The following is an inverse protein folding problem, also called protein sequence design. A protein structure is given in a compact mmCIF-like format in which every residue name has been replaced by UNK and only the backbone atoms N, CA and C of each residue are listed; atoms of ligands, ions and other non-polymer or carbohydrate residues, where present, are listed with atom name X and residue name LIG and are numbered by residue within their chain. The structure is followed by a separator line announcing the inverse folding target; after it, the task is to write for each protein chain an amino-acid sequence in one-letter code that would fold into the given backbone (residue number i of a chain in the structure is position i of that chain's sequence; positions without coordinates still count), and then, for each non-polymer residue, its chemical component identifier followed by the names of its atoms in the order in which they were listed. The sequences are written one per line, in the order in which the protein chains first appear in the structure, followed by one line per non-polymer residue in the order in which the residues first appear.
data_IF_768416855662
#
_entry.id   IF_768416855662
#
_cell.length_a   1.000
_cell.length_b   1.000
_cell.length_c   1.000
_cell.angle_alpha   90.00
_cell.angle_beta   90.00
_cell.angle_gamma   90.00
#
_symmetry.space_group_name_H-M   'P 1'
#
loop_
_entity.id
_entity.type
_entity.pdbx_description
1 polymer ?
#
# COMPACT_ATOMS: atom_id res chain seq x y z
N UNK A 1 23.87 1.10 4.99
CA UNK A 1 22.71 0.19 6.03
C UNK A 1 21.73 1.85 6.69
N UNK A 2 20.18 2.27 6.44
CA UNK A 2 19.65 3.34 7.18
C UNK A 2 18.28 2.18 7.37
N UNK A 3 18.78 1.41 8.52
CA UNK A 3 16.92 1.40 8.70
C UNK A 3 16.94 2.13 9.81
N UNK A 4 15.46 2.69 9.52
CA UNK A 4 15.43 3.71 10.06
C UNK A 4 13.75 2.81 11.24
N UNK A 5 14.50 2.87 12.38
CA UNK A 5 14.10 1.95 13.35
C UNK A 5 13.26 3.62 14.10
N UNK A 6 11.63 3.83 13.83
CA UNK A 6 10.89 4.47 14.04
C UNK A 6 11.38 4.24 15.87
N UNK A 7 12.17 5.31 16.61
CA UNK A 7 12.00 5.57 18.04
C UNK A 7 10.71 5.14 18.87
N UNK A 8 10.90 4.85 19.67
CA UNK A 8 9.32 4.24 20.89
C UNK A 8 8.57 5.82 20.99
N UNK A 9 9.19 6.76 21.12
CA UNK A 9 8.45 7.94 21.68
C UNK A 9 8.46 9.19 20.37
N UNK A 10 8.37 8.60 18.88
CA UNK A 10 8.16 9.39 18.13
C UNK A 10 6.14 9.82 17.83
N UNK A 11 6.44 11.05 17.84
CA UNK A 11 4.75 11.54 17.77
C UNK A 11 4.66 11.21 16.53
N UNK A 12 3.51 10.91 16.02
CA UNK A 12 3.41 10.59 14.57
C UNK A 12 2.26 11.66 14.05
N UNK A 13 3.14 12.22 13.28
CA UNK A 13 1.59 13.33 12.36
C UNK A 13 0.20 12.60 12.35
N UNK A 14 -0.84 13.27 12.45
CA UNK A 14 -1.88 12.96 12.59
C UNK A 14 -2.15 12.18 10.91
N UNK A 15 -1.75 12.31 10.05
CA UNK A 15 -1.66 11.86 8.73
C UNK A 15 -0.92 10.82 8.90
N UNK A 16 0.19 10.30 9.54
CA UNK A 16 0.99 9.20 9.83
C UNK A 16 0.33 8.20 10.31
N UNK A 17 -0.63 8.21 11.30
CA UNK A 17 -1.05 8.16 12.11
C UNK A 17 -2.46 7.33 11.56
N UNK A 18 -3.14 7.91 10.59
CA UNK A 18 -3.86 7.79 9.87
C UNK A 18 -3.53 6.71 8.59
N UNK A 19 -2.73 6.59 8.34
CA UNK A 19 -2.09 5.48 7.51
C UNK A 19 -1.60 4.69 7.95
N UNK A 20 -1.19 4.95 9.60
CA UNK A 20 -0.96 3.48 10.02
C UNK A 20 -2.29 2.73 10.64
N UNK A 21 -3.00 3.16 10.81
CA UNK A 21 -4.15 2.66 10.99
C UNK A 21 -4.92 2.09 9.65
N UNK A 22 -5.09 2.54 8.71
CA UNK A 22 -5.30 1.98 7.73
C UNK A 22 -4.65 0.48 7.41
N UNK A 23 -3.33 0.41 7.63
CA UNK A 23 -2.31 -0.48 7.53
C UNK A 23 -2.84 -1.63 7.90
N UNK A 24 -3.00 -1.31 9.69
CA UNK A 24 -3.63 -2.26 10.35
C UNK A 24 -4.91 -3.00 10.41
N UNK A 25 -5.70 -2.42 9.93
CA UNK A 25 -7.05 -3.06 9.84
C UNK A 25 -6.94 -3.34 8.34
N UNK A 26 -6.28 -3.23 7.74
CA UNK A 26 -5.64 -4.02 6.13
C UNK A 26 -5.03 -4.88 6.67
N UNK A 27 -4.31 -5.41 7.22
CA UNK A 27 -3.13 -6.37 7.79
C UNK A 27 -3.40 -7.84 6.88
N UNK A 28 -4.26 -7.60 7.66
CA UNK A 28 -4.35 -9.44 7.14
C UNK A 28 -4.49 -9.94 5.68
N UNK A 29 -5.50 -8.92 5.18
CA UNK A 29 -5.89 -8.97 3.66
C UNK A 29 -4.74 -8.83 3.15
N UNK A 30 -3.55 -7.44 3.45
CA UNK A 30 -2.40 -7.25 2.27
C UNK A 30 -1.82 -8.59 2.83
N UNK A 31 -1.46 -9.10 3.45
CA UNK A 31 -0.74 -10.33 3.64
C UNK A 31 -1.34 -11.38 2.70
N UNK A 32 -2.76 -11.46 2.89
CA UNK A 32 -3.19 -12.67 1.61
C UNK A 32 -2.70 -12.03 0.03
N UNK A 33 -2.66 -11.01 0.09
CA UNK A 33 -2.36 -10.39 -1.37
C UNK A 33 -1.02 -10.22 -1.61
N UNK A 34 -0.21 -10.43 -0.72
CA UNK A 34 1.48 -10.75 -1.24
C UNK A 34 1.35 -12.49 -0.92
N UNK A 35 0.65 -13.17 -0.64
CA UNK A 35 0.89 -14.86 -0.26
C UNK A 35 -0.40 -14.92 -2.16
N UNK A 36 -1.22 -14.50 -2.64
CA UNK A 36 -1.61 -14.87 -3.49
C UNK A 36 -0.56 -14.16 -4.92
N UNK A 37 0.11 -13.03 -4.75
CA UNK A 37 1.11 -12.99 -5.65
C UNK A 37 1.92 -14.42 -6.17
N UNK A 38 2.44 -15.01 -4.94
CA UNK A 38 3.28 -15.95 -4.76
C UNK A 38 3.09 -16.81 -5.42
N UNK A 39 1.93 -17.47 -4.96
CA UNK A 39 0.89 -18.64 -4.87
C UNK A 39 0.59 -18.51 -6.36
N UNK A 40 -0.64 -17.70 -6.36
CA UNK A 40 -1.90 -17.79 -6.98
C UNK A 40 -0.85 -17.15 -8.79
N UNK A 41 -0.26 -16.26 -8.71
CA UNK A 41 0.48 -15.07 -9.96
C UNK A 41 1.74 -15.84 -10.40
N UNK A 42 2.53 -16.29 -9.59
CA UNK A 42 3.62 -16.91 -9.48
C UNK A 42 4.64 -15.78 -9.99
N UNK A 43 4.61 -14.65 -9.61
CA UNK A 43 5.14 -13.37 -9.61
C UNK A 43 5.92 -13.55 -7.76
N UNK A 44 6.99 -12.94 -8.22
CA UNK A 44 8.44 -12.28 -7.24
C UNK A 44 8.35 -11.51 -6.47
N UNK A 45 8.44 -10.72 -5.07
CA UNK A 45 7.94 -9.58 -4.46
C UNK A 45 8.51 -8.63 -5.09
N UNK A 46 9.82 -8.61 -6.35
CA UNK A 46 10.00 -7.61 -7.08
C UNK A 46 9.19 -7.32 -8.41
N UNK A 47 8.44 -8.18 -9.03
CA UNK A 47 7.62 -8.17 -9.99
C UNK A 47 6.00 -7.38 -9.71
N UNK A 48 5.68 -7.76 -8.43
CA UNK A 48 4.39 -6.94 -8.19
C UNK A 48 4.58 -6.43 -6.70
N UNK A 49 3.87 -5.42 -6.46
CA UNK A 49 3.69 -4.50 -5.06
C UNK A 49 2.24 -4.99 -4.44
N UNK A 50 1.82 -4.85 -3.33
CA UNK A 50 0.98 -4.97 -3.01
C UNK A 50 0.61 -2.84 -2.48
N UNK A 51 -0.85 -2.63 -2.47
CA UNK A 51 -1.13 -1.20 -2.35
C UNK A 51 -2.48 -1.14 -1.16
N UNK A 52 -2.65 -0.86 -0.84
CA UNK A 52 -4.04 0.12 0.44
C UNK A 52 -4.03 1.98 -0.16
N UNK A 53 -5.01 1.95 -0.85
CA UNK A 53 -5.06 3.26 -1.40
C UNK A 53 -6.28 4.17 -0.63
N UNK A 54 -6.27 5.59 0.11
CA UNK A 54 -8.40 6.02 0.58
C UNK A 54 -8.42 6.28 -0.97
N UNK A 55 -9.47 6.05 -0.87
CA UNK A 55 -10.36 6.35 -2.62
C UNK A 55 -10.65 8.00 -2.86
N UNK A 56 -10.65 8.57 -1.65
CA UNK A 56 -11.53 9.97 -1.92
C UNK A 56 -10.11 10.73 -1.55
N UNK A 57 -8.69 10.49 -2.05
CA UNK A 57 -7.75 11.62 -2.03
C UNK A 57 -7.16 11.89 -3.65
N UNK A 58 -6.16 12.42 -3.32
CA UNK A 58 -5.46 12.98 -4.44
C UNK A 58 -5.10 11.70 -5.16
N UNK A 59 -4.90 10.83 -4.45
CA UNK A 59 -4.72 9.59 -5.68
C UNK A 59 -5.37 8.65 -6.03
N UNK A 60 -7.45 9.19 -6.19
CA UNK A 60 -7.69 8.79 -6.70
C UNK A 60 -7.14 8.61 -8.32
N UNK A 61 -6.85 9.04 -9.25
CA UNK A 61 -6.81 9.07 -10.37
C UNK A 61 -5.73 6.98 -10.61
N UNK A 62 -5.16 6.91 -9.53
CA UNK A 62 -4.11 5.55 -9.23
C UNK A 62 -5.20 4.69 -9.16
N UNK A 63 -6.13 5.06 -8.82
CA UNK A 63 -7.15 4.04 -7.74
C UNK A 63 -8.08 3.86 -9.29
N UNK A 64 -8.32 4.79 -10.42
CA UNK A 64 -9.16 4.19 -11.35
C UNK A 64 -8.51 3.49 -12.35
N UNK A 65 -6.79 3.77 -12.34
CA UNK A 65 -5.95 2.86 -13.38
C UNK A 65 -6.06 1.45 -13.25
N UNK A 66 -6.22 1.78 -11.50
CA UNK A 66 -5.95 -0.27 -11.15
C UNK A 66 -7.00 -0.61 -10.88
N UNK A 67 -8.34 0.26 -10.87
CA UNK A 67 -9.69 -0.79 -10.75
C UNK A 67 -10.54 -0.09 -11.44
N UNK A 68 -10.64 -0.15 -13.25
CA UNK A 68 -11.04 0.47 -13.75
C UNK A 68 -12.60 0.44 -13.55
N UNK A 69 -13.69 1.21 -14.04
CA UNK A 69 -14.97 0.67 -13.89
C UNK A 69 -15.26 0.45 -12.72
N UNK A 70 -14.71 0.37 -11.06
CA UNK A 70 -15.10 -0.06 -9.84
C UNK A 70 -16.22 0.97 -9.68
N UNK A 71 -17.35 0.32 -9.35
CA UNK A 71 -18.36 2.06 -8.67
C UNK A 71 -17.95 1.92 -7.44
N UNK A 72 -16.94 3.14 -6.90
CA UNK A 72 -16.72 3.46 -5.41
C UNK A 72 -18.05 3.76 -4.82
N UNK A 73 -19.02 4.75 -5.62
CA UNK A 73 -20.42 5.68 -5.21
C UNK A 73 -21.37 4.77 -5.00
N UNK A 74 -21.96 3.33 -5.23
CA UNK A 74 -22.39 2.24 -4.45
C UNK A 74 -22.02 1.75 -3.49
N UNK A 75 -20.44 2.14 -2.85
CA UNK A 75 -20.59 1.48 -1.46
C UNK A 75 -20.56 2.63 -0.59
N UNK A 76 -20.43 3.58 -0.99
CA UNK A 76 -20.62 5.05 -0.49
C UNK A 76 -21.92 5.29 0.64
N UNK A 77 -22.78 4.48 0.40
CA UNK A 77 -24.38 4.79 1.41
C UNK A 77 -23.69 3.84 2.70
N UNK A 78 -22.93 3.30 3.08
CA UNK A 78 -22.45 2.92 4.66
C UNK A 78 -21.48 4.13 5.63
N UNK A 79 -21.30 5.08 5.18
CA UNK A 79 -20.44 6.24 5.99
C UNK A 79 -19.12 5.37 6.53
N UNK A 80 -19.10 4.13 5.40
CA UNK A 80 -16.94 3.30 5.56
C UNK A 80 -16.15 4.39 4.60
N UNK A 81 -15.49 4.61 5.20
CA UNK A 81 -14.21 5.26 4.53
C UNK A 81 -13.55 4.19 3.80
N UNK A 82 -13.81 4.30 2.35
CA UNK A 82 -13.60 3.62 1.47
C UNK A 82 -11.45 3.89 0.96
N UNK A 83 -11.31 2.46 0.75
CA UNK A 83 -9.99 1.96 0.86
C UNK A 83 -10.02 0.57 -0.27
N UNK A 84 -9.09 1.17 -1.37
CA UNK A 84 -9.10 0.50 -2.49
C UNK A 84 -7.84 -0.40 -2.27
N UNK A 85 -7.53 -1.93 -2.26
CA UNK A 85 -6.89 -2.69 -1.60
C UNK A 85 -6.51 -3.49 -2.52
N UNK A 86 -5.53 -4.40 -3.22
CA UNK A 86 -4.75 -5.04 -4.43
C UNK A 86 -3.07 -5.27 -4.15
N UNK A 87 -3.28 -6.16 -5.68
CA UNK A 87 -1.87 -6.57 -5.68
C UNK A 87 -1.72 -5.61 -7.36
N UNK A 88 -0.34 -4.71 -7.45
CA UNK A 88 -0.21 -3.94 -8.59
C UNK A 88 1.05 -4.12 -9.12
N UNK A 89 1.97 -4.26 -10.99
CA UNK A 89 2.76 -4.63 -11.29
C UNK A 89 4.11 -3.40 -10.34
N UNK A 90 5.11 -3.83 -10.45
CA UNK A 90 6.09 -2.71 -10.13
C UNK A 90 6.23 -1.24 -10.58
N UNK A 91 5.87 -1.57 -11.69
CA UNK A 91 6.09 -0.27 -12.36
C UNK A 91 4.94 1.10 -11.41
N UNK A 92 4.50 0.33 -10.45
CA UNK A 92 3.85 1.77 -9.22
C UNK A 92 4.81 2.25 -8.95
N UNK A 93 5.81 1.50 -8.33
CA UNK A 93 6.73 2.73 -7.42
C UNK A 93 7.41 3.36 -7.99
N UNK A 94 7.42 3.82 -9.41
CA UNK A 94 8.05 4.83 -10.11
C UNK A 94 6.93 6.17 -10.24
N UNK A 95 5.57 5.87 -10.21
CA UNK A 95 4.31 6.72 -10.71
C UNK A 95 4.21 7.39 -8.68
N UNK A 96 4.50 6.38 -7.71
CA UNK A 96 4.22 6.93 -6.59
C UNK A 96 6.19 7.82 -6.22
N UNK A 97 7.17 7.03 -6.76
CA UNK A 97 8.20 7.70 -6.37
C UNK A 97 8.19 9.37 -7.06
N UNK A 98 7.44 9.55 -8.45
CA UNK A 98 7.21 11.03 -8.76
C UNK A 98 6.19 11.17 -8.10
N UNK A 99 5.16 11.27 -8.00
CA UNK A 99 4.24 12.13 -6.85
C UNK A 99 4.53 12.15 -5.77
N UNK A 100 5.77 11.52 -5.14
CA UNK A 100 6.00 11.64 -3.40
C UNK A 100 7.80 11.88 -3.72
N UNK A 101 8.38 12.80 -3.89
CA UNK A 101 9.55 12.93 -3.72
C UNK A 101 10.56 12.20 -2.60
N UNK A 102 9.84 12.86 -1.92
CA UNK A 102 10.36 12.56 -0.39
C UNK A 102 10.88 11.09 0.25
N UNK A 103 9.92 10.16 -0.32
CA UNK A 103 10.02 9.08 -0.68
C UNK A 103 10.42 7.72 -1.69
N UNK A 104 10.95 8.44 -2.47
CA UNK A 104 11.23 7.83 -4.19
C UNK A 104 12.24 7.23 -4.20
N UNK A 105 13.41 7.05 -3.19
CA UNK A 105 14.44 6.07 -2.71
C UNK A 105 13.68 4.91 -2.48
N UNK A 106 13.06 4.88 -1.46
CA UNK A 106 12.19 3.93 -0.27
C UNK A 106 11.29 3.46 -1.05
N UNK A 107 10.52 4.30 -2.43
CA UNK A 107 9.41 3.54 -3.22
C UNK A 107 10.47 2.81 -4.51
N UNK A 108 11.47 2.95 -4.77
CA UNK A 108 11.89 2.05 -5.76
C UNK A 108 13.00 0.91 -5.35
N UNK A 109 13.49 1.05 -4.03
CA UNK A 109 13.83 -0.11 -3.36
C UNK A 109 13.67 -1.43 -2.94
N UNK A 110 13.80 -2.10 -3.49
CA UNK A 110 13.54 -3.64 -3.69
C UNK A 110 13.39 -3.94 -2.28
N UNK A 111 12.34 -4.71 -2.10
CA UNK A 111 12.00 -5.16 -0.39
C UNK A 111 12.93 -6.49 0.23
N UNK A 112 12.82 -6.67 1.30
CA UNK A 112 13.74 -7.58 1.82
C UNK A 112 13.26 -9.25 1.58
N UNK A 113 14.42 -9.79 1.36
CA UNK A 113 14.14 -11.42 1.04
C UNK A 113 13.07 -11.93 1.34
N UNK A 114 12.21 -12.46 1.01
CA UNK A 114 10.49 -13.06 1.84
C UNK A 114 9.82 -11.90 2.11
N UNK A 115 9.97 -10.69 1.80
CA UNK A 115 9.48 -9.67 1.91
C UNK A 115 8.28 -9.00 0.49
N UNK A 116 7.04 -8.51 0.88
CA UNK A 116 6.60 -7.80 -0.10
C UNK A 116 6.15 -6.53 0.30
N UNK A 117 6.72 -5.31 -0.50
CA UNK A 117 6.31 -4.41 -0.59
C UNK A 117 4.94 -3.86 -0.43
N UNK A 118 4.56 -2.96 0.76
CA UNK A 118 3.40 -2.43 0.87
C UNK A 118 2.89 -0.91 0.50
N UNK A 119 2.55 0.03 -0.35
CA UNK A 119 2.11 1.25 -0.37
C UNK A 119 1.08 1.62 0.12
N UNK A 120 0.82 2.36 1.18
CA UNK A 120 -0.24 2.84 2.22
C UNK A 120 -0.57 4.48 1.58
N UNK A 121 -1.44 4.76 0.68
CA UNK A 121 -1.83 5.87 0.07
C UNK A 121 -2.70 6.88 0.61
N UNK A 122 -2.60 8.21 1.36
CA UNK A 122 -3.91 8.77 1.82
C UNK A 122 -3.57 10.05 1.13
N UNK A 123 -4.89 11.16 1.67
CA UNK A 123 -4.33 11.95 1.10
C UNK A 123 -3.08 13.15 1.51
N UNK A 124 -2.70 12.64 3.19
CA UNK A 124 -1.77 13.09 3.90
C UNK A 124 -0.33 12.17 3.85
N UNK A 125 -0.48 11.49 2.45
CA UNK A 125 0.82 11.28 1.84
C UNK A 125 1.16 9.83 1.62
N UNK A 126 2.35 9.35 1.83
CA UNK A 126 2.44 7.93 1.61
C UNK A 126 3.25 6.96 2.86
N UNK A 127 2.61 6.40 3.18
CA UNK A 127 3.85 4.99 3.98
C UNK A 127 4.03 3.79 3.11
N UNK A 128 5.49 3.33 3.22
CA UNK A 128 5.91 2.39 3.03
C UNK A 128 6.35 1.21 3.83
N UNK A 129 5.62 0.29 3.68
CA UNK A 129 5.81 -1.08 4.99
C UNK A 129 6.31 -2.01 4.02
N UNK A 130 6.98 -2.80 4.81
CA UNK A 130 7.73 -4.35 4.22
C UNK A 130 6.63 -5.79 5.02
N UNK A 131 5.56 -6.36 4.04
CA UNK A 131 5.24 -8.08 5.50
C UNK A 131 5.61 -8.60 4.67
N UNK A 132 5.49 -10.34 5.39
CA UNK A 132 5.89 -11.86 5.02
C UNK A 132 4.26 -12.14 4.40
N UNK A 133 4.33 -12.36 3.47
CA UNK A 133 3.01 -13.34 2.59
C UNK A 133 2.49 -14.20 3.95
N UNK A 134 1.44 -14.41 3.96
CA UNK A 134 0.60 -15.20 5.20
C UNK A 134 -0.59 -15.94 3.99
N UNK A 135 -1.05 -16.84 4.21
CA UNK A 135 -2.43 -17.47 3.37
C UNK A 135 -3.03 -17.22 4.49
N UNK A 136 -4.62 -16.41 4.52
CA UNK A 136 -6.08 -16.50 4.90
C UNK A 136 -6.14 -17.72 5.76
N UNK A 137 -6.27 -17.73 7.23
CA UNK A 137 -7.22 -18.85 7.83
C UNK A 137 -8.29 -18.91 7.28
#
# INVERSE_FOLDING_TARGET
MATGIIPPNTVLSKEAEYRKKMYTESYSRLQHFAWRALNVHKKSNTELVVVCIQVKSKWKPLVDFLMPGYDWEANHATNVELTAKGIAGWGICNIVAGMSPNIADAATKEPTEGHFKVFVLADGGVTIYEIEPKEHA
#
